data_IF_900096720448
#
_entry.id   IF_900096720448
#
_cell.length_a   1.000
_cell.length_b   1.000
_cell.length_c   1.000
_cell.angle_alpha   90.00
_cell.angle_beta   90.00
_cell.angle_gamma   90.00
#
_symmetry.space_group_name_H-M   'P 1'
#
loop_
_entity.id
_entity.type
_entity.pdbx_description
1 polymer ?
#
# COMPACT_ATOMS: atom_id res chain seq x y z
N UNK A 1 -19.02 -18.61 10.82
CA UNK A 1 -19.26 -18.49 9.85
C UNK A 1 -19.76 -17.73 9.18
N UNK A 2 -21.00 -17.10 9.75
CA UNK A 2 -22.03 -16.23 9.74
C UNK A 2 -21.33 -14.97 9.72
N UNK A 3 -20.87 -13.91 10.01
CA UNK A 3 -20.55 -12.61 10.08
C UNK A 3 -19.31 -12.54 9.24
N UNK A 4 -18.65 -13.37 8.84
CA UNK A 4 -17.13 -13.40 7.63
C UNK A 4 -18.03 -12.92 6.46
N UNK A 5 -18.51 -14.18 6.29
CA UNK A 5 -19.88 -14.05 5.08
C UNK A 5 -20.34 -12.94 5.51
N UNK A 6 -21.07 -12.02 5.70
CA UNK A 6 -21.85 -10.63 6.21
C UNK A 6 -21.37 -9.51 6.19
N UNK A 7 -20.05 -10.03 5.99
CA UNK A 7 -18.80 -8.69 5.94
C UNK A 7 -18.31 -8.81 4.75
N UNK A 8 -18.24 -9.45 4.00
CA UNK A 8 -17.16 -9.86 2.86
C UNK A 8 -18.99 -9.23 1.58
N UNK A 9 -19.94 -10.03 1.62
CA UNK A 9 -21.32 -9.43 1.05
C UNK A 9 -21.52 -7.71 1.70
N UNK A 10 -21.16 -6.89 2.70
CA UNK A 10 -21.11 -5.95 2.55
C UNK A 10 -19.99 -4.64 2.17
N UNK A 11 -19.05 -5.73 1.13
CA UNK A 11 -18.02 -4.58 0.52
C UNK A 11 -18.57 -4.77 -0.69
N UNK A 12 -18.70 -3.62 -0.96
CA UNK A 12 -18.99 -2.84 -2.38
C UNK A 12 -17.20 -3.41 -3.19
N UNK A 13 -17.53 -3.85 -4.35
CA UNK A 13 -16.60 -4.34 -4.73
C UNK A 13 -16.08 -3.08 -5.98
N UNK A 14 -17.05 -2.24 -6.26
CA UNK A 14 -16.53 -0.29 -6.97
C UNK A 14 -15.74 0.04 -5.81
N UNK A 15 -15.73 -0.13 -4.48
CA UNK A 15 -14.99 0.94 -3.84
C UNK A 15 -13.52 0.28 -3.79
N UNK A 16 -13.30 -1.24 -3.25
CA UNK A 16 -12.39 -1.40 -3.70
C UNK A 16 -11.38 -1.36 -5.21
N UNK A 17 -12.04 -1.51 -6.29
CA UNK A 17 -11.55 -1.48 -7.25
C UNK A 17 -11.23 -0.14 -7.37
N UNK A 18 -11.76 0.93 -7.47
CA UNK A 18 -11.36 2.39 -7.80
C UNK A 18 -10.52 3.06 -6.19
N UNK A 19 -10.16 2.41 -5.29
CA UNK A 19 -9.44 2.66 -4.50
C UNK A 19 -8.04 1.74 -4.52
N UNK A 20 -7.80 0.81 -5.44
CA UNK A 20 -7.06 -0.11 -6.25
C UNK A 20 -6.28 1.00 -7.17
N UNK A 21 -7.12 1.19 -8.08
CA UNK A 21 -6.24 2.16 -9.17
C UNK A 21 -5.94 3.47 -8.28
N UNK A 22 -6.26 4.12 -7.11
CA UNK A 22 -5.99 5.19 -6.35
C UNK A 22 -4.53 5.12 -6.35
N UNK A 23 -4.43 3.87 -5.70
CA UNK A 23 -3.13 3.53 -4.91
C UNK A 23 -1.75 3.15 -6.22
N UNK A 24 -2.42 2.98 -7.16
CA UNK A 24 -2.07 1.78 -8.62
C UNK A 24 -0.77 3.48 -9.13
N UNK A 25 -2.03 4.69 -8.93
CA UNK A 25 -1.65 5.69 -9.90
C UNK A 25 -0.08 6.17 -8.49
N UNK A 26 -0.66 6.26 -7.70
CA UNK A 26 0.07 6.49 -6.62
C UNK A 26 1.33 5.67 -6.30
N UNK A 27 1.46 4.73 -6.60
CA UNK A 27 2.44 3.50 -7.21
C UNK A 27 3.39 4.29 -8.08
N UNK A 28 2.85 4.21 -9.21
CA UNK A 28 3.42 4.88 -10.22
C UNK A 28 4.25 6.13 -9.83
N UNK A 29 3.46 7.41 -9.20
CA UNK A 29 4.16 8.16 -9.02
C UNK A 29 5.39 7.93 -7.60
N UNK A 30 5.09 7.49 -6.74
CA UNK A 30 6.12 6.79 -6.29
C UNK A 30 7.16 6.57 -6.51
N UNK A 31 7.05 5.25 -6.98
CA UNK A 31 8.17 4.44 -7.41
C UNK A 31 8.79 5.11 -8.89
N UNK A 32 8.07 5.77 -9.32
CA UNK A 32 8.88 6.39 -10.89
C UNK A 32 9.23 7.60 -10.51
N UNK A 33 9.00 8.47 -9.65
CA UNK A 33 9.34 9.52 -9.13
C UNK A 33 10.46 10.07 -8.10
N UNK A 34 10.01 9.41 -6.75
CA UNK A 34 10.72 9.43 -5.59
C UNK A 34 11.54 8.41 -5.54
N UNK A 35 11.40 7.19 -5.65
CA UNK A 35 12.30 6.29 -5.05
C UNK A 35 13.18 6.03 -6.24
N UNK A 36 12.77 6.61 -7.31
CA UNK A 36 14.09 6.47 -8.68
C UNK A 36 14.82 8.16 -8.40
N UNK A 37 14.62 9.35 -7.90
CA UNK A 37 14.88 10.01 -7.82
C UNK A 37 16.47 9.94 -6.34
N UNK A 38 16.05 9.14 -5.34
CA UNK A 38 16.74 8.60 -4.18
C UNK A 38 17.82 7.96 -5.21
N UNK A 39 17.35 6.22 -5.60
CA UNK A 39 18.16 5.71 -6.40
C UNK A 39 18.82 6.03 -7.41
N UNK A 40 18.94 7.07 -7.64
CA UNK A 40 20.04 7.81 -8.95
C UNK A 40 20.70 8.73 -8.17
N UNK A 41 20.52 9.08 -6.60
CA UNK A 41 21.16 9.92 -6.06
C UNK A 41 22.68 8.91 -5.32
N UNK A 42 21.74 7.78 -4.60
CA UNK A 42 22.93 6.75 -4.12
C UNK A 42 23.53 5.82 -5.54
N UNK A 43 23.03 5.63 -6.82
CA UNK A 43 23.86 5.06 -7.33
C UNK A 43 25.20 6.51 -7.68
N UNK A 44 24.65 7.89 -7.83
CA UNK A 44 25.68 8.41 -7.98
C UNK A 44 26.49 9.10 -7.25
N UNK A 45 26.12 8.64 -5.42
CA UNK A 45 27.31 8.60 -4.57
C UNK A 45 27.95 7.51 -4.24
N UNK A 46 27.59 6.06 -4.56
CA UNK A 46 28.36 4.54 -4.51
C UNK A 46 28.85 4.75 -5.58
N UNK A 47 30.09 4.72 -6.13
CA UNK A 47 30.97 4.13 -7.07
C UNK A 47 31.09 2.70 -7.45
N UNK A 48 29.82 1.93 -6.55
CA UNK A 48 30.30 0.28 -6.50
C UNK A 48 28.68 -0.06 -6.20
N UNK A 49 28.05 -0.05 -6.83
CA UNK A 49 26.67 -0.79 -6.54
C UNK A 49 26.40 -1.65 -7.91
N UNK A 50 27.57 -2.76 -8.29
CA UNK A 50 27.28 -4.02 -9.54
C UNK A 50 26.31 -4.66 -9.06
N UNK A 51 25.40 -4.23 -7.72
CA UNK A 51 24.41 -5.66 -7.11
C UNK A 51 23.13 -4.85 -7.25
N UNK A 52 22.78 -4.28 -7.55
CA UNK A 52 21.12 -3.65 -7.65
C UNK A 52 20.74 -3.57 -8.83
N UNK A 53 21.68 -3.56 -10.20
CA UNK A 53 21.19 -4.05 -11.98
C UNK A 53 20.40 -5.38 -11.72
N UNK A 54 20.96 -6.56 -11.11
CA UNK A 54 20.68 -7.61 -11.23
C UNK A 54 19.24 -7.98 -10.30
N UNK A 55 18.71 -6.88 -9.51
CA UNK A 55 17.05 -7.70 -8.77
C UNK A 55 16.27 -6.83 -9.80
N UNK A 56 16.55 -5.58 -10.34
CA UNK A 56 15.75 -5.17 -11.04
C UNK A 56 15.51 -5.69 -12.57
N UNK A 57 16.17 -6.94 -12.87
CA UNK A 57 15.80 -7.44 -13.82
C UNK A 57 15.26 -8.48 -13.72
N UNK A 58 15.18 -9.50 -12.27
CA UNK A 58 14.61 -10.42 -12.13
C UNK A 58 12.93 -10.81 -12.52
N UNK A 59 11.91 -9.35 -12.55
CA UNK A 59 11.13 -9.24 -12.15
C UNK A 59 10.26 -8.54 -13.66
N UNK A 60 9.31 -8.89 -14.61
CA UNK A 60 8.54 -7.89 -15.32
C UNK A 60 8.03 -7.01 -14.76
N UNK A 61 8.21 -5.71 -15.20
CA UNK A 61 7.46 -4.49 -14.57
C UNK A 61 5.86 -4.63 -14.80
N UNK A 62 5.12 -5.62 -15.29
CA UNK A 62 4.09 -6.03 -15.35
C UNK A 62 3.86 -6.86 -14.24
N UNK A 63 4.40 -7.71 -14.34
CA UNK A 63 4.17 -8.53 -12.85
C UNK A 63 4.12 -7.80 -11.66
N UNK A 64 5.12 -7.45 -11.69
CA UNK A 64 5.41 -5.95 -10.41
C UNK A 64 4.16 -5.23 -10.21
N UNK A 65 3.66 -4.44 -11.29
CA UNK A 65 2.44 -4.18 -11.23
C UNK A 65 1.19 -4.47 -10.68
N UNK A 66 0.81 -6.14 -11.68
CA UNK A 66 -0.29 -6.71 -10.90
C UNK A 66 0.06 -7.17 -10.42
N UNK A 67 0.99 -7.67 -9.07
CA UNK A 67 1.21 -7.94 -7.55
C UNK A 67 0.69 -6.95 -6.81
N UNK A 68 1.06 -5.71 -7.34
CA UNK A 68 1.09 -4.00 -6.44
C UNK A 68 -0.83 -4.03 -6.30
N UNK A 69 -1.20 -3.93 -7.25
CA UNK A 69 -2.61 -3.74 -7.34
C UNK A 69 -3.46 -4.75 -7.00
N UNK A 70 -3.10 -5.90 -7.15
CA UNK A 70 -3.85 -7.42 -6.01
C UNK A 70 -3.28 -7.13 -4.63
N UNK A 71 -2.40 -6.44 -4.11
CA UNK A 71 -2.35 -6.21 -2.97
C UNK A 71 -2.88 -4.85 -2.39
N UNK A 72 -2.83 -4.06 -2.99
CA UNK A 72 -3.88 -2.35 -2.92
C UNK A 72 -5.57 -2.98 -3.02
N UNK A 73 -5.86 -3.46 -3.62
CA UNK A 73 -6.82 -4.49 -3.36
C UNK A 73 -7.38 -5.06 -1.96
N UNK A 74 -6.49 -5.87 -1.84
CA UNK A 74 -6.71 -6.45 -0.21
C UNK A 74 -6.28 -5.55 0.54
N UNK A 75 -5.79 -4.63 0.64
CA UNK A 75 -5.26 -3.42 1.75
C UNK A 75 -6.75 -2.84 1.91
N UNK A 76 -7.07 -2.18 0.70
CA UNK A 76 -8.96 -1.24 0.79
C UNK A 76 -10.07 -2.67 1.20
N UNK A 77 -9.72 -3.64 0.81
CA UNK A 77 -11.07 -4.58 1.53
C UNK A 77 -10.57 -5.07 2.96
N UNK A 78 -9.33 -5.17 3.59
CA UNK A 78 -9.32 -5.10 5.24
C UNK A 78 -9.72 -3.31 5.63
N UNK A 79 -9.57 -2.63 5.21
CA UNK A 79 -10.11 -1.44 6.05
C UNK A 79 -11.47 -1.20 5.86
N UNK A 80 -11.97 -1.93 4.50
CA UNK A 80 -13.24 -1.59 4.32
C UNK A 80 -14.13 -2.85 5.87
N UNK A 81 -13.78 -3.92 5.79
CA UNK A 81 -13.99 -5.19 6.48
C UNK A 81 -13.92 -4.89 7.70
N UNK A 82 -12.65 -3.98 8.08
CA UNK A 82 -12.57 -2.86 9.81
C UNK A 82 -14.10 -2.27 9.82
N UNK A 83 -14.32 -1.05 9.22
CA UNK A 83 -15.05 -0.19 8.69
C UNK A 83 -16.13 -0.70 9.39
N UNK A 84 -16.82 -1.50 8.73
CA UNK A 84 -18.02 -2.43 8.75
C UNK A 84 -18.07 -3.16 10.12
N UNK A 85 -17.03 -3.79 10.56
CA UNK A 85 -17.21 -4.40 11.73
C UNK A 85 -17.03 -3.04 12.68
N UNK A 86 -16.43 -2.26 12.67
CA UNK A 86 -16.63 -1.29 14.13
C UNK A 86 -17.40 0.25 13.77
N UNK A 87 -18.13 -0.12 12.63
CA UNK A 87 -19.57 0.64 12.24
C UNK A 87 -19.13 2.18 12.21
N UNK A 88 -17.26 2.55 11.57
CA UNK A 88 -17.13 3.26 11.56
C UNK A 88 -18.04 4.57 10.35
N UNK A 89 -17.77 5.96 10.94
CA UNK A 89 -18.39 6.77 10.09
C UNK A 89 -17.76 8.09 9.74
N UNK A 90 -16.68 8.52 10.55
CA UNK A 90 -15.46 9.78 10.39
C UNK A 90 -14.93 9.22 9.69
N UNK A 91 -13.72 10.13 8.69
CA UNK A 91 -12.88 10.42 8.36
C UNK A 91 -11.49 10.08 8.99
N UNK A 92 -11.77 10.85 10.31
CA UNK A 92 -10.55 10.40 11.09
C UNK A 92 -10.74 8.90 11.82
N UNK A 93 -11.72 7.97 11.73
CA UNK A 93 -11.72 6.40 11.69
C UNK A 93 -11.27 5.66 10.78
N UNK A 94 -11.53 6.05 9.29
CA UNK A 94 -11.16 5.38 8.80
C UNK A 94 -9.50 5.68 8.46
N UNK A 95 -8.95 6.71 9.03
CA UNK A 95 -7.80 7.06 8.66
C UNK A 95 -7.02 5.93 9.78
N UNK A 96 -7.77 5.88 11.17
CA UNK A 96 -7.47 4.85 12.36
C UNK A 96 -7.25 3.98 11.69
N UNK A 97 -8.49 3.14 10.65
CA UNK A 97 -8.51 1.74 10.45
C UNK A 97 -7.26 1.45 9.57
N UNK A 98 -7.23 2.39 9.17
CA UNK A 98 -5.79 2.45 7.97
C UNK A 98 -4.58 2.26 8.18
N UNK A 99 -4.25 2.90 9.43
CA UNK A 99 -2.96 2.93 10.33
C UNK A 99 -2.70 1.76 11.39
N UNK A 100 -4.10 1.30 11.07
CA UNK A 100 -3.71 -0.55 12.07
C UNK A 100 -3.83 -1.13 11.33
N UNK A 101 -4.02 -1.19 9.87
CA UNK A 101 -3.97 -2.29 8.96
C UNK A 101 -2.60 -2.09 8.31
N UNK A 102 -1.61 -0.64 8.01
CA UNK A 102 -0.36 -0.83 8.02
C UNK A 102 0.70 -1.61 9.31
N UNK A 103 0.05 -1.33 10.83
CA UNK A 103 1.10 -1.53 11.60
C UNK A 103 1.05 -3.20 11.63
N UNK A 104 -0.17 -3.58 11.06
CA UNK A 104 -0.41 -5.32 11.10
C UNK A 104 0.61 -5.91 9.85
N UNK A 105 0.33 -4.95 9.01
CA UNK A 105 1.71 -5.52 7.98
C UNK A 105 2.71 -5.07 7.86
N UNK A 106 3.36 -3.95 8.75
CA UNK A 106 4.94 -3.72 8.91
C UNK A 106 5.69 -4.95 9.58
N UNK A 107 5.17 -5.66 10.39
CA UNK A 107 6.35 -7.29 11.04
C UNK A 107 6.94 -7.76 10.02
N UNK A 108 6.45 -7.95 8.43
CA UNK A 108 7.33 -8.42 7.63
C UNK A 108 8.60 -7.69 7.21
N UNK A 109 9.09 -6.37 7.42
CA UNK A 109 10.20 -5.64 7.12
C UNK A 109 11.52 -6.43 8.57
N UNK A 110 10.71 -6.75 9.40
CA UNK A 110 11.60 -6.92 10.70
C UNK A 110 12.77 -8.33 10.22
N UNK A 111 12.27 -8.97 9.67
CA UNK A 111 13.74 -9.64 9.40
C UNK A 111 14.65 -9.57 8.21
N UNK A 112 14.54 -8.73 7.69
CA UNK A 112 15.50 -7.97 6.74
C UNK A 112 16.71 -6.79 7.58
N UNK A 113 15.97 -6.45 8.48
CA UNK A 113 16.87 -5.10 9.55
C UNK A 113 18.42 -5.83 10.20
N UNK A 114 18.13 -7.21 10.07
CA UNK A 114 19.59 -7.78 10.72
C UNK A 114 20.38 -8.09 9.17
N UNK A 115 19.88 -8.10 8.35
CA UNK A 115 20.59 -8.49 7.22
C UNK A 115 21.09 -7.43 6.34
N UNK A 116 21.37 -5.89 5.87
CA UNK A 116 21.95 -5.55 5.16
C UNK A 116 21.30 -4.32 4.64
N UNK A 117 19.97 -3.19 4.57
CA UNK A 117 19.88 -2.51 3.96
C UNK A 117 20.04 -1.01 4.54
N UNK A 118 19.86 0.34 4.08
CA UNK A 118 20.16 1.50 4.88
C UNK A 118 18.37 2.00 5.42
N UNK A 119 18.53 2.75 6.44
CA UNK A 119 17.41 3.01 6.99
C UNK A 119 16.20 3.97 5.87
N UNK A 120 16.86 4.24 5.06
CA UNK A 120 16.03 5.14 3.86
C UNK A 120 14.81 3.99 3.21
N UNK A 121 15.53 2.92 3.05
CA UNK A 121 14.55 1.89 1.89
C UNK A 121 13.54 1.43 3.18
N UNK A 122 13.84 1.78 4.01
CA UNK A 122 12.06 1.45 5.07
C UNK A 122 11.86 2.57 5.04
N UNK A 123 12.14 3.99 5.40
CA UNK A 123 11.15 5.36 5.29
C UNK A 123 10.39 5.15 3.96
N UNK A 124 11.02 4.76 2.95
CA UNK A 124 10.09 5.16 1.69
C UNK A 124 9.44 4.09 1.77
N UNK A 125 9.90 2.63 2.19
CA UNK A 125 8.61 1.19 2.15
C UNK A 125 7.34 1.58 3.01
N UNK A 126 7.88 2.17 4.10
CA UNK A 126 6.80 2.59 5.31
C UNK A 126 5.84 3.81 5.20
N UNK A 127 6.72 4.53 4.39
CA UNK A 127 5.82 6.40 3.60
C UNK A 127 4.84 5.83 2.89
N UNK A 128 5.32 4.62 1.79
CA UNK A 128 4.61 4.14 0.43
C UNK A 128 3.24 3.80 1.12
N UNK A 129 3.94 2.64 2.42
CA UNK A 129 2.25 2.00 2.71
C UNK A 129 1.27 2.71 3.25
N UNK A 130 2.18 3.68 4.39
CA UNK A 130 1.16 4.31 5.02
C UNK A 130 0.11 5.57 3.70
N UNK A 131 0.57 5.94 3.04
CA UNK A 131 0.29 7.27 2.09
C UNK A 131 -0.68 6.16 1.30
N UNK A 132 -0.92 5.01 1.05
CA UNK A 132 -1.56 4.35 -0.20
C UNK A 132 -2.40 3.66 0.82
N UNK A 133 -2.37 3.66 1.80
CA UNK A 133 -3.47 3.31 2.83
C UNK A 133 -4.26 4.23 3.45
N UNK A 134 -3.72 5.55 3.99
CA UNK A 134 -4.63 6.63 3.95
C UNK A 134 -4.91 6.92 2.30
N UNK A 135 -4.74 7.06 1.77
CA UNK A 135 -5.27 7.11 -0.23
C UNK A 135 -6.70 6.03 -0.25
N UNK A 136 -6.52 4.88 0.75
CA UNK A 136 -8.25 4.23 0.11
C UNK A 136 -8.61 4.19 1.03
N UNK A 137 -7.96 4.81 2.28
CA UNK A 137 -8.99 5.64 3.62
C UNK A 137 -10.20 6.60 2.73
N UNK A 138 -9.55 7.80 2.63
CA UNK A 138 -10.05 8.81 1.94
C UNK A 138 -11.16 8.36 0.76
N UNK A 139 -10.67 7.62 -0.34
CA UNK A 139 -11.39 6.90 -1.43
C UNK A 139 -12.32 6.13 -1.25
N UNK A 140 -12.32 5.24 -0.23
CA UNK A 140 -13.53 5.06 0.61
C UNK A 140 -14.48 5.29 1.18
N UNK A 141 -13.88 6.18 2.13
CA UNK A 141 -14.92 7.47 2.88
C UNK A 141 -15.76 8.27 1.35
N UNK A 142 -15.16 8.76 0.67
CA UNK A 142 -15.99 9.36 0.06
C UNK A 142 -17.07 8.81 -1.10
N UNK A 143 -16.25 7.82 -1.62
CA UNK A 143 -17.37 6.80 -1.95
C UNK A 143 -18.54 6.55 -1.34
N UNK A 144 -18.23 6.47 -0.47
CA UNK A 144 -19.64 6.06 1.02
C UNK A 144 -20.31 7.20 1.01
N UNK A 145 -19.63 8.06 1.23
CA UNK A 145 -20.75 9.22 1.39
C UNK A 145 -21.65 9.83 0.14
N UNK A 146 -21.11 9.97 -0.89
CA UNK A 146 -21.45 9.95 -2.51
C UNK A 146 -22.43 8.81 -2.68
N UNK A 147 -22.57 7.81 -2.02
CA UNK A 147 -23.71 6.66 -2.14
C UNK A 147 -23.44 6.05 -3.91
N UNK A 148 -22.19 5.90 -4.02
CA UNK A 148 -21.76 5.35 -5.41
C UNK A 148 -21.94 3.99 -5.04
#
# INVERSE_FOLDING_TARGET
MSAIVATVNGINPLYVVASAAAQQVLAMAWYGCIVSHIDRYYVAADKGVRRFEHVVQRYSGFMMSAINFVCAALRAAIILALVNVFHFRTLSEYQTAAMVTVLLGMPRVCRLFSCQRPIQLFITETGYEVVAAVTAAVISYYMKVYNF
#
